data_IF_708056667197
#
_entry.id   IF_708056667197
#
_cell.length_a   1.000
_cell.length_b   1.000
_cell.length_c   1.000
_cell.angle_alpha   90.00
_cell.angle_beta   90.00
_cell.angle_gamma   90.00
#
_symmetry.space_group_name_H-M   'P 1'
#
loop_
_entity.id
_entity.type
_entity.pdbx_description
1 polymer ?
#
# COMPACT_ATOMS: atom_id res chain seq x y z
N UNK A 1 24.63 19.08 -5.32
CA UNK A 1 24.96 17.84 -4.76
C UNK A 1 23.58 18.42 -3.59
N UNK A 2 22.92 19.68 -2.91
CA UNK A 2 22.06 20.02 -1.67
C UNK A 2 20.79 19.83 -3.08
N UNK A 3 20.62 20.27 -3.80
CA UNK A 3 19.14 19.73 -4.37
C UNK A 3 19.00 18.33 -4.49
N UNK A 4 20.04 17.31 -5.09
CA UNK A 4 19.54 15.71 -4.72
C UNK A 4 18.94 15.14 -3.26
N UNK A 5 19.73 15.87 -2.52
CA UNK A 5 19.61 15.74 -0.84
C UNK A 5 18.22 16.43 -0.45
N UNK A 6 17.71 17.37 -0.92
CA UNK A 6 16.72 18.55 -0.78
C UNK A 6 15.55 17.40 -1.70
N UNK A 7 15.96 17.00 -2.81
CA UNK A 7 14.22 15.89 -3.44
C UNK A 7 14.36 14.55 -2.44
N UNK A 8 15.40 13.93 -1.66
CA UNK A 8 15.39 12.59 -1.25
C UNK A 8 14.86 12.67 -0.01
N UNK A 9 14.86 14.20 0.94
CA UNK A 9 14.00 14.51 1.84
C UNK A 9 12.48 14.53 1.56
N UNK A 10 12.17 15.24 0.30
CA UNK A 10 10.74 15.49 -0.32
C UNK A 10 9.74 14.40 -0.43
N UNK A 11 10.47 13.51 -1.42
CA UNK A 11 10.00 11.89 -2.13
C UNK A 11 10.65 10.82 -1.55
N UNK A 12 9.84 9.95 -0.25
CA UNK A 12 9.59 8.69 0.01
C UNK A 12 9.61 7.78 -0.50
N UNK A 13 9.73 8.07 -2.05
CA UNK A 13 9.40 6.97 -3.03
C UNK A 13 10.92 6.67 -3.93
N UNK A 14 12.27 7.90 -3.74
CA UNK A 14 13.38 7.57 -3.90
C UNK A 14 14.39 6.18 -3.49
N UNK A 15 14.01 5.66 -2.37
CA UNK A 15 14.67 4.46 -1.78
C UNK A 15 13.52 3.34 -2.90
N UNK A 16 12.52 3.48 -3.67
CA UNK A 16 12.04 2.41 -4.38
C UNK A 16 12.35 2.04 -5.70
N UNK A 17 13.14 1.02 -5.64
CA UNK A 17 13.21 0.03 -7.44
C UNK A 17 13.87 0.76 -8.18
N UNK A 18 13.36 1.14 -9.51
CA UNK A 18 14.42 2.10 -10.53
C UNK A 18 14.10 3.36 -10.32
N UNK A 19 13.87 3.62 -9.19
CA UNK A 19 13.19 5.81 -9.47
C UNK A 19 14.42 6.33 -9.52
N UNK A 20 15.62 6.23 -8.93
CA UNK A 20 16.18 6.90 -9.10
C UNK A 20 17.26 6.70 -10.54
N UNK A 21 17.26 5.68 -10.94
CA UNK A 21 17.81 5.49 -12.53
C UNK A 21 16.72 6.29 -13.94
N UNK A 22 15.42 6.31 -13.81
CA UNK A 22 14.74 6.55 -14.34
C UNK A 22 14.88 8.15 -14.12
N UNK A 23 15.10 9.01 -12.97
CA UNK A 23 15.21 9.99 -12.80
C UNK A 23 16.31 10.41 -13.48
N UNK A 24 17.71 9.57 -13.20
CA UNK A 24 19.08 10.06 -13.91
C UNK A 24 19.28 10.22 -15.46
N UNK A 25 18.20 9.15 -15.86
CA UNK A 25 18.09 8.51 -17.90
C UNK A 25 17.10 10.07 -18.08
N UNK A 26 16.07 10.70 -17.43
CA UNK A 26 15.14 11.66 -17.66
C UNK A 26 16.59 13.06 -17.71
N UNK A 27 17.12 13.45 -16.59
CA UNK A 27 18.47 14.48 -16.67
C UNK A 27 19.54 14.47 -17.61
N UNK A 28 19.46 12.85 -17.95
CA UNK A 28 20.75 12.85 -19.09
C UNK A 28 19.90 13.09 -20.48
N UNK A 29 19.03 12.75 -20.43
CA UNK A 29 17.85 12.89 -21.61
C UNK A 29 17.64 14.34 -22.14
N UNK A 30 17.72 15.24 -20.90
CA UNK A 30 17.02 16.51 -21.20
C UNK A 30 18.68 17.57 -21.23
N UNK A 31 19.67 16.88 -20.70
CA UNK A 31 21.11 17.19 -20.65
C UNK A 31 21.48 17.39 -22.38
N UNK A 32 21.14 15.86 -23.17
CA UNK A 32 21.62 15.68 -24.69
C UNK A 32 20.89 16.04 -25.15
N UNK A 33 19.39 16.89 -24.92
CA UNK A 33 18.89 17.79 -26.03
C UNK A 33 19.22 19.10 -25.79
N UNK A 34 20.49 20.01 -25.03
CA UNK A 34 20.99 21.11 -24.89
C UNK A 34 19.73 22.00 -23.59
N UNK A 35 19.23 21.27 -23.33
CA UNK A 35 18.26 21.88 -22.14
C UNK A 35 19.02 22.83 -21.42
N UNK A 36 18.52 23.93 -20.59
CA UNK A 36 19.62 24.86 -19.87
C UNK A 36 19.47 24.15 -18.11
N UNK A 37 20.35 23.88 -17.70
CA UNK A 37 20.86 23.55 -16.31
C UNK A 37 19.43 24.03 -15.43
N UNK A 38 19.07 25.36 -15.32
CA UNK A 38 18.29 25.76 -14.95
C UNK A 38 16.47 25.42 -15.27
N UNK A 39 16.43 25.33 -16.32
CA UNK A 39 15.42 24.80 -16.52
C UNK A 39 15.64 23.12 -16.09
N UNK A 40 16.76 22.60 -16.32
CA UNK A 40 16.65 21.33 -16.06
C UNK A 40 16.26 21.36 -14.61
N UNK A 41 16.49 21.83 -14.15
CA UNK A 41 16.48 21.58 -12.26
C UNK A 41 15.23 21.91 -12.06
N UNK A 42 14.31 23.01 -12.68
CA UNK A 42 12.81 23.33 -12.45
C UNK A 42 12.18 22.23 -12.85
N UNK A 43 12.37 21.73 -13.84
CA UNK A 43 11.51 20.22 -14.66
C UNK A 43 11.51 19.12 -13.43
N UNK A 44 12.46 18.80 -13.31
CA UNK A 44 13.56 18.01 -12.61
C UNK A 44 12.44 17.74 -10.82
N UNK A 45 12.37 19.28 -10.36
CA UNK A 45 12.14 19.44 -9.28
C UNK A 45 10.28 19.19 -8.96
N UNK A 46 10.05 19.91 -9.99
CA UNK A 46 8.34 20.15 -10.27
C UNK A 46 7.48 18.75 -10.38
N UNK A 47 8.51 18.23 -11.55
CA UNK A 47 7.76 16.56 -11.51
C UNK A 47 8.90 15.53 -11.56
N UNK A 48 9.27 15.27 -10.39
CA UNK A 48 10.17 14.55 -9.76
C UNK A 48 9.84 13.13 -10.00
N UNK A 49 8.46 13.18 -9.58
CA UNK A 49 7.20 12.06 -9.32
C UNK A 49 7.02 11.40 -11.02
N UNK A 50 7.05 11.88 -11.91
CA UNK A 50 7.06 11.59 -13.24
C UNK A 50 7.57 11.21 -13.85
N UNK A 51 8.98 11.39 -13.64
CA UNK A 51 10.02 11.34 -14.22
C UNK A 51 10.79 9.95 -13.45
N UNK A 52 11.00 9.80 -12.21
CA UNK A 52 11.39 8.91 -11.57
C UNK A 52 10.72 7.51 -11.91
N UNK A 53 9.33 7.74 -12.13
CA UNK A 53 8.45 6.64 -12.56
C UNK A 53 8.27 5.93 -13.66
N UNK A 54 8.63 7.05 -14.50
CA UNK A 54 8.66 6.76 -15.90
C UNK A 54 10.25 6.08 -16.73
N UNK A 55 10.46 5.00 -17.22
CA UNK A 55 11.60 4.50 -18.12
C UNK A 55 11.30 4.89 -19.33
N UNK A 56 12.06 6.27 -19.51
CA UNK A 56 12.86 6.88 -21.15
C UNK A 56 13.64 5.43 -21.44
N UNK A 57 13.23 5.14 -22.66
CA UNK A 57 13.70 3.85 -23.42
C UNK A 57 13.99 4.33 -24.63
N UNK A 58 13.28 5.60 -25.49
CA UNK A 58 14.01 6.00 -26.70
C UNK A 58 15.29 7.10 -26.61
N UNK A 59 16.21 7.03 -27.08
CA UNK A 59 17.25 7.93 -27.04
C UNK A 59 16.73 9.91 -27.84
N UNK A 60 17.18 10.28 -27.72
CA UNK A 60 16.82 11.83 -27.67
C UNK A 60 16.80 12.07 -29.56
N UNK A 61 18.06 10.91 -29.77
CA UNK A 61 17.69 11.21 -31.57
C UNK A 61 16.83 10.15 -32.09
N UNK A 62 16.63 9.28 -31.75
CA UNK A 62 15.23 8.64 -32.06
C UNK A 62 13.63 9.43 -31.89
N UNK A 63 13.74 10.43 -30.86
CA UNK A 63 12.85 11.06 -30.75
C UNK A 63 12.70 12.83 -31.82
N UNK A 64 13.34 12.87 -31.85
CA UNK A 64 13.64 14.00 -33.37
C UNK A 64 13.45 13.73 -34.62
N UNK A 65 14.20 12.42 -34.67
CA UNK A 65 13.48 11.90 -36.25
C UNK A 65 12.52 11.25 -36.26
N UNK A 66 11.36 11.11 -35.28
CA UNK A 66 10.08 10.86 -35.49
C UNK A 66 9.25 11.73 -35.95
N UNK A 67 9.18 12.71 -34.50
CA UNK A 67 8.36 14.27 -34.43
C UNK A 67 9.15 15.09 -35.43
N UNK A 68 10.15 15.24 -36.46
CA UNK A 68 10.92 15.74 -37.38
C UNK A 68 11.04 17.26 -36.94
N UNK A 69 11.58 17.50 -35.90
CA UNK A 69 11.61 18.95 -35.17
C UNK A 69 13.46 18.64 -34.51
N UNK A 70 13.37 20.05 -34.22
CA UNK A 70 15.02 20.46 -33.86
C UNK A 70 14.95 20.35 -32.74
N UNK A 71 16.18 20.02 -32.13
CA UNK A 71 16.06 19.93 -30.44
C UNK A 71 15.76 20.72 -29.48
N UNK A 72 15.92 22.18 -30.04
CA UNK A 72 15.53 23.52 -29.98
C UNK A 72 13.99 23.67 -29.16
N UNK A 73 13.18 23.34 -30.52
CA UNK A 73 11.69 23.29 -30.48
C UNK A 73 11.47 22.00 -29.41
N UNK A 74 12.11 20.93 -29.97
CA UNK A 74 11.63 19.62 -28.26
C UNK A 74 11.79 20.35 -26.97
N UNK A 75 13.06 21.15 -26.83
CA UNK A 75 13.05 22.02 -25.24
C UNK A 75 12.00 22.51 -25.05
N UNK A 76 11.32 23.12 -26.25
CA UNK A 76 10.05 23.99 -26.05
C UNK A 76 9.14 23.68 -25.73
N UNK A 77 8.95 22.72 -26.63
CA UNK A 77 7.71 21.93 -25.98
C UNK A 77 7.82 20.89 -24.69
N UNK A 78 8.83 20.34 -23.91
CA UNK A 78 9.17 20.56 -22.92
C UNK A 78 8.64 20.91 -22.21
N UNK A 79 9.62 22.62 -21.88
CA UNK A 79 8.93 23.65 -21.24
C UNK A 79 7.77 23.84 -20.61
N UNK A 80 7.26 23.68 -21.36
CA UNK A 80 5.75 24.36 -21.68
C UNK A 80 4.73 23.41 -20.54
N UNK A 81 5.16 21.58 -21.29
CA UNK A 81 4.46 20.78 -20.36
C UNK A 81 5.51 19.59 -20.38
N UNK A 82 6.17 19.15 -19.06
CA UNK A 82 7.21 18.02 -19.15
C UNK A 82 6.33 16.71 -19.27
N UNK A 83 5.54 16.32 -19.28
CA UNK A 83 4.60 15.53 -19.26
C UNK A 83 4.96 14.49 -20.61
N UNK A 84 4.92 15.99 -21.61
CA UNK A 84 4.92 15.70 -23.33
C UNK A 84 6.35 14.52 -23.36
N UNK A 85 7.47 14.57 -22.70
CA UNK A 85 8.78 13.75 -22.46
C UNK A 85 8.40 12.46 -22.62
N UNK A 86 7.34 12.18 -21.79
CA UNK A 86 7.41 10.53 -21.15
C UNK A 86 6.48 10.27 -22.39
N UNK A 87 4.86 10.87 -23.28
CA UNK A 87 4.96 10.56 -24.38
C UNK A 87 6.03 10.59 -25.52
N UNK A 88 6.90 11.04 -25.00
CA UNK A 88 7.26 10.86 -26.44
C UNK A 88 8.82 9.83 -26.39
N UNK A 89 9.52 10.10 -25.32
CA UNK A 89 10.41 8.90 -25.51
C UNK A 89 10.15 7.83 -24.20
N UNK A 90 8.78 7.46 -23.52
CA UNK A 90 8.71 6.29 -22.92
C UNK A 90 8.09 5.35 -24.09
N UNK A 91 8.15 4.01 -23.59
CA UNK A 91 7.55 3.18 -24.24
C UNK A 91 6.11 2.73 -23.73
N UNK A 92 4.53 3.06 -24.53
CA UNK A 92 3.63 2.80 -23.81
C UNK A 92 3.74 2.44 -22.24
N UNK A 93 3.51 3.14 -21.69
CA UNK A 93 3.51 2.71 -19.65
C UNK A 93 2.15 2.21 -19.33
N UNK A 94 2.15 1.03 -19.34
CA UNK A 94 1.26 0.20 -18.72
C UNK A 94 0.86 1.08 -17.21
N UNK A 95 -0.18 1.65 -17.67
CA UNK A 95 -0.74 3.10 -16.67
C UNK A 95 -1.03 2.55 -14.88
N UNK A 96 -1.12 0.86 -14.97
CA UNK A 96 -1.19 -0.21 -13.94
C UNK A 96 0.21 -0.19 -13.14
N UNK A 97 1.46 0.70 -13.76
CA UNK A 97 2.46 0.52 -12.35
C UNK A 97 2.44 1.23 -11.29
N UNK A 98 1.87 2.78 -12.09
CA UNK A 98 1.75 3.88 -10.98
C UNK A 98 1.20 4.66 -9.95
N UNK A 99 -0.47 3.91 -10.48
CA UNK A 99 -1.57 4.11 -9.49
C UNK A 99 -1.23 3.19 -8.07
N UNK A 100 -0.80 2.42 -8.42
CA UNK A 100 -0.70 0.82 -7.56
C UNK A 100 0.47 1.25 -6.88
N UNK A 101 1.40 2.60 -6.81
CA UNK A 101 2.17 2.80 -6.14
C UNK A 101 2.10 3.38 -4.70
N UNK A 102 1.55 4.75 -5.08
CA UNK A 102 0.75 5.74 -4.48
C UNK A 102 -0.50 4.46 -3.48
N UNK A 103 -1.15 4.25 -3.97
CA UNK A 103 -2.24 3.62 -3.49
C UNK A 103 -1.45 2.07 -2.73
N UNK A 104 -0.98 1.56 -3.01
CA UNK A 104 0.30 0.81 -1.80
C UNK A 104 0.70 1.64 -0.65
N UNK A 105 1.08 2.28 -0.83
CA UNK A 105 1.64 3.15 0.18
C UNK A 105 0.81 3.77 1.35
N UNK A 106 -0.58 4.15 0.48
CA UNK A 106 -1.75 4.74 1.36
C UNK A 106 -2.10 3.47 1.97
N UNK A 107 -2.44 2.38 1.61
CA UNK A 107 -2.73 1.03 1.85
C UNK A 107 -1.79 0.75 3.14
N UNK A 108 -0.75 0.77 3.35
CA UNK A 108 0.38 0.00 4.38
C UNK A 108 0.56 1.62 5.38
N UNK A 109 0.71 2.25 4.83
CA UNK A 109 0.28 3.12 6.42
C UNK A 109 -0.86 3.16 6.64
N UNK A 110 -2.01 2.70 5.97
CA UNK A 110 -3.67 2.83 6.71
C UNK A 110 -3.84 1.53 7.51
N UNK A 111 -2.73 0.45 7.85
CA UNK A 111 -2.49 -0.65 8.45
C UNK A 111 -1.52 -0.56 9.49
N UNK A 112 -1.00 0.33 9.80
CA UNK A 112 -0.30 1.29 10.65
C UNK A 112 1.16 0.66 10.17
N UNK A 113 1.88 0.89 9.19
CA UNK A 113 2.95 0.86 9.24
C UNK A 113 3.90 2.40 9.07
N UNK A 114 5.08 2.56 8.99
CA UNK A 114 5.65 3.86 9.95
C UNK A 114 6.60 3.70 8.29
N UNK A 115 6.16 5.52 7.66
CA UNK A 115 6.78 5.35 6.63
C UNK A 115 8.70 5.61 6.19
N UNK A 116 8.65 4.93 5.74
CA UNK A 116 10.48 5.41 6.19
C UNK A 116 11.08 4.00 6.90
N UNK A 117 10.40 3.20 6.98
CA UNK A 117 11.03 1.91 7.95
C UNK A 117 11.80 0.96 7.26
N UNK A 118 12.01 0.13 7.64
CA UNK A 118 12.79 -0.58 6.84
C UNK A 118 11.88 -2.07 6.63
N UNK A 119 10.84 -2.68 7.50
CA UNK A 119 9.82 -2.61 7.44
C UNK A 119 8.33 -2.57 6.61
N UNK A 120 8.45 -0.81 6.60
CA UNK A 120 7.81 -0.71 5.46
C UNK A 120 8.37 -0.79 3.91
N UNK A 121 9.79 -0.63 3.41
CA UNK A 121 10.83 -0.65 2.58
C UNK A 121 10.29 -2.07 2.17
N UNK A 122 10.64 -2.97 3.02
CA UNK A 122 10.29 -4.67 2.86
C UNK A 122 8.92 -4.99 3.04
N UNK A 123 7.97 -4.45 3.43
CA UNK A 123 6.79 -4.80 3.08
C UNK A 123 6.12 -4.48 1.40
N UNK A 124 6.86 -2.90 0.92
CA UNK A 124 6.30 -2.55 -0.22
C UNK A 124 7.06 -3.72 -1.54
N UNK A 125 8.70 -4.29 -1.22
CA UNK A 125 9.35 -5.21 -1.80
C UNK A 125 8.33 -6.25 -2.23
N UNK A 126 7.84 -6.68 -1.19
CA UNK A 126 7.14 -8.41 -1.35
C UNK A 126 5.72 -7.91 -1.73
N UNK A 127 5.02 -6.56 -2.06
CA UNK A 127 4.38 -6.06 -3.04
C UNK A 127 4.72 -5.74 -4.78
N UNK A 128 5.73 -6.34 -4.78
CA UNK A 128 6.22 -6.30 -6.45
C UNK A 128 5.36 -7.44 -7.02
N UNK A 129 4.57 -6.81 -8.24
CA UNK A 129 3.65 -7.29 -9.09
C UNK A 129 2.34 -7.39 -8.80
N UNK A 130 2.01 -7.72 -7.33
CA UNK A 130 0.75 -7.20 -6.53
C UNK A 130 -0.36 -6.66 -6.04
N UNK A 131 0.22 -5.75 -6.83
CA UNK A 131 -0.57 -3.92 -6.06
C UNK A 131 -1.95 -3.87 -6.66
N UNK A 132 -2.60 -4.53 -7.42
CA UNK A 132 -3.31 -4.51 -7.98
C UNK A 132 -4.11 -5.68 -7.52
N UNK A 133 -3.59 -6.74 -7.33
CA UNK A 133 -4.47 -7.71 -6.28
C UNK A 133 -5.17 -7.67 -5.31
N UNK A 134 -4.35 -6.91 -4.26
CA UNK A 134 -4.18 -6.02 -2.69
C UNK A 134 -5.66 -5.66 -3.23
N UNK A 135 -5.26 -4.20 -4.04
CA UNK A 135 -6.36 -3.37 -4.12
C UNK A 135 -8.07 -3.70 -4.52
N UNK A 136 -7.54 -4.35 -5.65
CA UNK A 136 -9.05 -5.53 -6.53
C UNK A 136 -9.44 -6.35 -4.97
N UNK A 137 -8.67 -6.99 -4.49
CA UNK A 137 -9.46 -8.04 -3.64
C UNK A 137 -10.13 -7.31 -1.92
N UNK A 138 -9.71 -6.13 -1.51
CA UNK A 138 -9.83 -5.09 -0.64
C UNK A 138 -9.96 -3.86 -0.83
N UNK A 139 -10.78 -3.40 -1.58
CA UNK A 139 -11.09 -1.56 -1.72
C UNK A 139 -11.31 -1.19 -0.39
N UNK A 140 -12.09 -2.25 0.00
CA UNK A 140 -13.13 -1.43 1.50
C UNK A 140 -11.87 -0.68 2.88
N UNK A 141 -10.49 -1.25 2.65
CA UNK A 141 -9.86 -0.99 3.11
C UNK A 141 -9.35 0.34 3.49
N UNK A 142 -9.44 0.49 1.60
CA UNK A 142 -9.27 2.58 1.83
C UNK A 142 -10.25 3.27 1.66
N UNK A 143 -11.79 2.82 1.92
CA UNK A 143 -12.91 3.63 2.79
C UNK A 143 -13.42 3.53 3.73
N UNK A 144 -11.96 2.93 4.67
CA UNK A 144 -12.49 2.84 6.47
C UNK A 144 -11.46 4.06 6.65
N UNK A 145 -11.58 4.76 7.96
CA UNK A 145 -10.71 5.75 8.75
C UNK A 145 -9.55 5.01 9.29
N UNK A 146 -8.58 5.95 9.09
CA UNK A 146 -7.16 5.08 9.34
C UNK A 146 -6.91 4.42 11.24
N UNK A 147 -8.23 5.25 11.84
CA UNK A 147 -8.17 5.25 13.27
C UNK A 147 -9.04 3.83 13.70
N UNK A 148 -9.81 3.64 12.61
CA UNK A 148 -10.59 2.62 12.68
C UNK A 148 -9.63 0.65 12.06
N UNK A 149 -9.13 1.31 11.06
CA UNK A 149 -8.27 0.44 10.53
C UNK A 149 -7.02 -0.20 11.89
N UNK A 150 -6.52 0.99 12.20
CA UNK A 150 -5.57 0.52 13.21
C UNK A 150 -5.86 0.27 14.33
N UNK A 151 -7.26 0.27 14.89
CA UNK A 151 -7.90 -0.78 15.68
C UNK A 151 -8.02 -2.05 15.34
N UNK A 152 -8.60 -2.26 14.29
CA UNK A 152 -8.62 -3.87 13.13
C UNK A 152 -7.07 -4.17 13.58
N UNK A 153 -5.98 -3.61 13.04
CA UNK A 153 -4.99 -3.88 12.86
C UNK A 153 -4.10 -4.37 14.25
N UNK A 154 -4.47 -3.47 15.50
CA UNK A 154 -3.98 -4.03 16.59
C UNK A 154 -4.19 -4.87 17.50
N UNK A 155 -5.96 -5.15 17.11
CA UNK A 155 -6.68 -5.93 17.97
C UNK A 155 -6.45 -7.31 17.27
N UNK A 156 -6.07 -7.23 16.00
CA UNK A 156 -5.69 -8.90 14.78
C UNK A 156 -4.34 -8.92 15.29
N UNK A 157 -3.60 -7.78 15.77
CA UNK A 157 -2.16 -8.38 15.78
C UNK A 157 -1.84 -8.87 17.46
N UNK A 158 -2.71 -8.79 18.40
CA UNK A 158 -3.07 -9.36 19.52
C UNK A 158 -3.22 -10.21 19.72
N UNK A 159 -4.17 -10.72 18.88
CA UNK A 159 -4.73 -12.00 18.70
C UNK A 159 -4.46 -13.10 18.00
N UNK A 160 -4.17 -12.84 16.86
CA UNK A 160 -3.06 -13.33 16.05
C UNK A 160 -1.38 -13.48 16.28
N UNK A 161 -1.07 -13.23 17.38
CA UNK A 161 0.22 -12.64 17.47
C UNK A 161 0.93 -12.61 16.35
N UNK A 162 0.98 -12.35 15.11
CA UNK A 162 1.76 -12.29 13.85
C UNK A 162 1.65 -10.77 13.46
N UNK A 163 2.77 -10.89 12.89
CA UNK A 163 3.05 -9.11 12.59
C UNK A 163 2.61 -8.78 11.56
N UNK A 164 2.62 -7.15 11.51
CA UNK A 164 1.92 -6.25 10.51
C UNK A 164 1.92 -6.80 9.14
N UNK A 165 2.81 -7.83 8.35
CA UNK A 165 3.38 -8.42 7.27
C UNK A 165 2.11 -9.22 7.14
N UNK A 166 1.92 -9.93 8.19
CA UNK A 166 0.62 -10.76 7.82
C UNK A 166 -0.41 -10.59 7.17
N UNK A 167 -1.04 -9.45 8.07
CA UNK A 167 -2.42 -8.89 7.85
C UNK A 167 -2.27 -7.92 6.25
N UNK A 168 -1.36 -7.45 6.22
CA UNK A 168 -0.77 -6.82 4.33
C UNK A 168 -0.78 -8.07 3.81
N UNK A 169 -0.26 -9.40 3.56
CA UNK A 169 -0.82 -10.39 3.23
C UNK A 169 -2.39 -11.11 2.51
N UNK A 170 -2.87 -10.48 3.61
CA UNK A 170 -4.81 -11.29 4.29
C UNK A 170 -5.21 -10.46 4.32
N UNK A 171 -5.73 -9.35 2.96
CA UNK A 171 -6.35 -7.79 4.14
C UNK A 171 -7.52 -8.06 4.56
N UNK A 172 -8.00 -8.79 3.81
CA UNK A 172 -9.49 -9.62 4.14
C UNK A 172 -10.16 -9.38 5.59
N UNK A 173 -8.88 -9.91 6.56
CA UNK A 173 -9.37 -9.63 7.74
C UNK A 173 -10.07 -8.35 8.46
N UNK A 174 -9.81 -6.99 7.39
CA UNK A 174 -9.89 -5.76 8.02
C UNK A 174 -11.59 -5.56 7.63
N UNK A 175 -11.94 -6.46 6.71
CA UNK A 175 -13.52 -6.61 6.24
C UNK A 175 -14.69 -6.35 7.75
N UNK A 176 -14.00 -7.05 8.41
CA UNK A 176 -14.85 -7.35 9.79
C UNK A 176 -15.11 -6.58 10.73
N UNK A 177 -16.03 -6.12 10.90
CA UNK A 177 -16.38 -5.43 12.04
C UNK A 177 -15.54 -5.38 12.91
N UNK A 178 -15.24 -4.65 14.32
CA UNK A 178 -14.56 -4.49 15.23
C UNK A 178 -15.03 -5.68 16.43
N UNK A 179 -16.37 -5.41 16.32
CA UNK A 179 -17.56 -6.45 17.35
C UNK A 179 -16.65 -7.79 16.88
N UNK A 180 -17.83 -8.17 15.97
CA UNK A 180 -16.96 -9.75 15.31
C UNK A 180 -16.01 -10.15 15.67
N UNK A 181 -14.79 -9.35 15.31
CA UNK A 181 -13.66 -9.88 15.88
C UNK A 181 -13.24 -9.75 17.09
N UNK A 182 -13.71 -9.13 18.17
CA UNK A 182 -13.61 -8.52 19.42
C UNK A 182 -14.38 -10.07 20.19
N UNK A 183 -15.01 -10.43 19.88
CA UNK A 183 -16.41 -11.09 20.56
C UNK A 183 -15.61 -12.57 20.26
N UNK A 184 -15.30 -12.68 18.83
CA UNK A 184 -15.23 -14.47 18.56
C UNK A 184 -13.54 -14.55 19.10
N UNK A 185 -12.76 -13.71 18.82
CA UNK A 185 -11.50 -13.94 19.62
C UNK A 185 -11.69 -14.05 21.07
N UNK A 186 -12.33 -13.23 21.85
CA UNK A 186 -12.43 -13.46 22.99
C UNK A 186 -12.96 -14.85 23.55
N UNK A 187 -14.08 -15.16 22.70
CA UNK A 187 -14.88 -16.43 22.86
C UNK A 187 -13.90 -17.87 22.72
N UNK A 188 -13.42 -17.66 21.76
CA UNK A 188 -12.28 -18.74 21.32
C UNK A 188 -10.85 -18.57 22.07
N UNK A 189 -10.54 -17.57 22.78
CA UNK A 189 -9.82 -17.24 24.01
C UNK A 189 -9.94 -18.11 25.14
N UNK A 190 -11.17 -18.14 25.58
CA UNK A 190 -12.03 -18.25 26.80
C UNK A 190 -11.98 -20.00 26.46
N UNK A 191 -12.64 -20.28 25.60
CA UNK A 191 -12.68 -22.07 25.10
C UNK A 191 -11.37 -22.74 25.13
N UNK A 192 -9.84 -21.96 24.60
CA UNK A 192 -8.90 -22.50 24.74
C UNK A 192 -8.03 -22.59 26.40
N UNK A 193 -8.81 -21.27 26.92
CA UNK A 193 -8.42 -21.79 28.66
C UNK A 193 -9.13 -22.44 29.37
N UNK A 194 -10.20 -22.86 28.69
CA UNK A 194 -11.40 -23.95 29.31
C UNK A 194 -10.47 -24.97 28.76
N UNK A 195 -9.34 -25.24 28.03
CA UNK A 195 -9.36 -26.61 27.46
C UNK A 195 -9.72 -27.77 26.52
N UNK A 196 -11.12 -26.78 26.23
CA UNK A 196 -12.24 -27.38 25.22
C UNK A 196 -11.62 -27.44 23.80
N UNK A 197 -10.80 -26.32 23.62
CA UNK A 197 -10.21 -26.40 21.80
C UNK A 197 -8.60 -26.28 22.56
N UNK A 198 -8.14 -27.48 21.96
CA UNK A 198 -6.87 -28.11 22.21
C UNK A 198 -6.10 -27.50 20.86
N UNK A 199 -6.33 -27.87 19.78
CA UNK A 199 -6.31 -27.41 18.12
C UNK A 199 -6.28 -25.99 18.14
N UNK A 200 -4.66 -25.63 17.55
CA UNK A 200 -5.35 -24.11 16.77
C UNK A 200 -5.89 -24.00 15.82
N UNK A 201 -6.95 -23.20 15.77
CA UNK A 201 -8.01 -22.79 14.46
C UNK A 201 -7.41 -21.45 13.99
N UNK A 202 -7.83 -21.81 12.77
CA UNK A 202 -7.49 -20.71 11.34
C UNK A 202 -8.04 -19.56 11.53
N UNK A 203 -7.38 -18.40 11.25
CA UNK A 203 -8.27 -17.19 11.63
C UNK A 203 -9.33 -17.08 10.80
N UNK A 204 -9.42 -17.22 9.69
CA UNK A 204 -10.91 -17.30 8.52
C UNK A 204 -11.72 -18.61 9.67
N UNK A 205 -11.61 -19.55 10.31
CA UNK A 205 -12.43 -20.29 10.38
C UNK A 205 -12.85 -19.85 11.84
N UNK A 206 -12.35 -18.80 12.29
CA UNK A 206 -12.91 -18.54 13.67
C UNK A 206 -14.15 -16.74 13.17
N UNK A 207 -13.33 -16.31 12.34
CA UNK A 207 -14.15 -14.83 11.54
C UNK A 207 -15.27 -15.17 10.44
N UNK A 208 -15.16 -16.02 9.63
CA UNK A 208 -15.94 -16.31 8.52
C UNK A 208 -17.34 -16.53 8.40
N UNK A 209 -17.19 -17.80 9.63
CA UNK A 209 -18.90 -18.34 9.61
C UNK A 209 -19.89 -16.99 10.03
N UNK A 210 -21.13 -17.32 9.57
CA UNK A 210 -21.88 -16.82 10.26
C UNK A 210 -22.57 -17.37 11.97
N UNK A 211 -23.12 -15.89 12.11
CA UNK A 211 -23.24 -16.27 13.90
C UNK A 211 -23.83 -17.54 14.53
N UNK A 212 -24.72 -17.66 13.58
CA UNK A 212 -25.61 -19.11 13.65
C UNK A 212 -24.63 -20.22 13.74
N UNK A 213 -23.41 -20.35 12.73
CA UNK A 213 -22.57 -21.19 12.60
C UNK A 213 -21.26 -21.42 13.65
N UNK A 214 -20.97 -20.40 14.45
CA UNK A 214 -19.76 -19.51 15.66
C UNK A 214 -20.41 -20.35 16.78
N UNK A 215 -22.03 -19.74 16.84
CA UNK A 215 -22.69 -20.63 17.97
C UNK A 215 -22.63 -22.12 18.05
N UNK A 216 -22.85 -22.10 16.52
CA UNK A 216 -23.16 -24.38 16.85
C UNK A 216 -21.29 -24.99 17.01
N UNK A 217 -20.60 -24.18 16.53
CA UNK A 217 -19.09 -24.87 16.45
C UNK A 217 -18.34 -24.29 17.22
N UNK A 218 -18.34 -23.04 18.03
CA UNK A 218 -17.26 -23.42 18.74
C UNK A 218 -18.20 -22.55 19.86
N UNK A 219 -19.21 -22.00 20.66
CA UNK A 219 -20.08 -21.58 21.59
C UNK A 219 -20.65 -22.71 22.40
N UNK A 220 -21.48 -23.55 21.52
CA UNK A 220 -21.93 -25.13 22.11
C UNK A 220 -20.98 -26.15 22.23
N UNK A 221 -19.39 -25.25 22.31
CA UNK A 221 -18.57 -26.69 22.78
C UNK A 221 -18.54 -26.64 24.41
N UNK A 222 -19.01 -25.65 24.91
CA UNK A 222 -18.88 -25.52 26.56
C UNK A 222 -20.88 -25.26 27.22
N UNK A 223 -20.71 -26.13 28.08
CA UNK A 223 -21.94 -25.65 28.92
C UNK A 223 -22.31 -24.84 28.95
N UNK A 224 -21.31 -23.84 29.21
CA UNK A 224 -21.57 -22.17 29.61
C UNK A 224 -21.43 -21.45 28.68
N UNK A 225 -21.02 -21.69 27.26
CA UNK A 225 -20.81 -20.89 26.29
C UNK A 225 -21.41 -19.95 26.04
N UNK A 226 -22.81 -20.23 25.77
CA UNK A 226 -24.12 -19.24 25.35
C UNK A 226 -23.67 -18.13 26.83
N UNK A 227 -23.99 -18.58 27.88
CA UNK A 227 -23.93 -17.62 28.67
C UNK A 227 -22.39 -16.58 28.73
N UNK A 228 -21.44 -17.05 28.36
CA UNK A 228 -20.24 -16.46 27.74
C UNK A 228 -20.39 -15.25 27.12
N UNK A 229 -20.89 -15.76 25.68
CA UNK A 229 -21.00 -15.21 24.89
C UNK A 229 -21.69 -13.75 24.55
N UNK A 230 -23.32 -14.26 25.49
CA UNK A 230 -23.86 -13.36 25.83
C UNK A 230 -23.21 -12.25 26.36
N UNK A 231 -22.69 -12.07 27.79
CA UNK A 231 -21.84 -11.52 28.62
C UNK A 231 -20.62 -10.77 27.28
N UNK A 232 -20.18 -11.44 26.81
CA UNK A 232 -19.09 -10.63 25.81
C UNK A 232 -20.16 -9.85 24.93
N UNK A 233 -20.98 -10.20 24.65
CA UNK A 233 -21.67 -9.06 23.33
C UNK A 233 -22.14 -7.68 24.56
N UNK A 234 -22.14 -7.80 25.81
CA UNK A 234 -22.98 -6.91 26.81
C UNK A 234 -21.83 -6.11 26.93
N UNK A 235 -20.80 -6.55 27.03
CA UNK A 235 -19.59 -5.67 27.14
C UNK A 235 -18.97 -4.47 26.70
N UNK A 236 -19.42 -4.95 24.79
CA UNK A 236 -18.50 -4.23 24.19
C UNK A 236 -19.54 -3.31 24.00
N UNK A 237 -21.01 -3.34 24.23
CA UNK A 237 -21.87 -2.34 23.77
C UNK A 237 -22.07 -1.52 24.95
N UNK A 238 -21.63 -1.36 25.98
CA UNK A 238 -21.23 -0.63 27.00
C UNK A 238 -19.85 0.25 27.19
N UNK A 239 -18.90 0.10 26.26
CA UNK A 239 -17.88 0.74 25.88
C UNK A 239 -18.11 1.89 24.84
N UNK A 240 -19.14 2.68 24.62
CA UNK A 240 -19.96 3.25 23.63
C UNK A 240 -20.85 4.62 24.33
N UNK A 241 -20.36 4.59 25.58
CA UNK A 241 -20.57 5.74 26.03
C UNK A 241 -19.85 6.46 27.03
#
# INVERSE_FOLDING_TARGET
>A
MEMILSLFLQHSLLLAGNFTENLLGALHFLSEIKMETEDIAMIIRTHTHVFGCSSLKKQPRTVLSQLKISPEKLCEIIKEDPQKLIAFAAKKCDTGGHQHLQEKTRFLLSIGYVENTEEFVKALKEFRGKGDQMIKSAPFVLEQTKNVIEMKSKLLADHLGKSLQYLAAHPKYLSYDIDRITHRFSMYTWLREKGVITKPSSFYSILWPSDARFVKHYVNLHPEGLAMWESLKEQSSSNVL
#
